data_IF_784007076596
#
_entry.id   IF_784007076596
#
_cell.length_a   1.000
_cell.length_b   1.000
_cell.length_c   1.000
_cell.angle_alpha   90.00
_cell.angle_beta   90.00
_cell.angle_gamma   90.00
#
_symmetry.space_group_name_H-M   'P 1'
#
loop_
_entity.id
_entity.type
_entity.pdbx_description
1 polymer ?
#
# COMPACT_ATOMS: atom_id res chain seq x y z
N UNK A 1 -28.88 16.98 -43.20
CA UNK A 1 -28.90 18.03 -42.39
C UNK A 1 -29.50 17.75 -40.73
N UNK A 2 -31.17 17.18 -40.54
CA UNK A 2 -31.95 17.06 -39.42
C UNK A 2 -30.48 16.11 -38.35
N UNK A 3 -30.10 14.82 -38.85
CA UNK A 3 -29.28 13.98 -37.77
C UNK A 3 -27.85 14.73 -37.41
N UNK A 4 -27.30 15.69 -38.33
CA UNK A 4 -26.26 16.16 -37.90
C UNK A 4 -26.35 17.63 -37.11
N UNK A 5 -27.23 18.14 -37.22
CA UNK A 5 -28.18 19.28 -35.88
C UNK A 5 -28.31 18.67 -34.45
N UNK A 6 -29.10 17.43 -34.73
CA UNK A 6 -29.19 16.56 -33.51
C UNK A 6 -27.77 16.30 -32.21
N UNK A 7 -26.96 15.85 -33.63
CA UNK A 7 -25.19 15.60 -32.79
C UNK A 7 -24.77 16.58 -32.65
N UNK A 8 -24.73 17.83 -32.94
CA UNK A 8 -24.29 19.07 -32.66
C UNK A 8 -24.92 19.60 -31.21
N UNK A 9 -26.25 19.51 -31.08
CA UNK A 9 -27.28 19.70 -29.83
C UNK A 9 -26.52 18.78 -28.85
N UNK A 10 -26.58 17.42 -28.74
CA UNK A 10 -26.28 16.76 -27.70
C UNK A 10 -24.58 16.85 -27.43
N UNK A 11 -23.47 17.41 -28.13
CA UNK A 11 -22.51 17.27 -27.86
C UNK A 11 -22.61 18.57 -27.22
N UNK A 12 -23.22 19.73 -27.51
CA UNK A 12 -22.81 21.23 -27.04
C UNK A 12 -23.62 21.28 -25.52
N UNK A 13 -24.42 20.30 -25.55
CA UNK A 13 -25.64 19.89 -24.06
C UNK A 13 -24.38 19.22 -23.20
N UNK A 14 -23.92 18.43 -23.31
CA UNK A 14 -23.22 17.61 -22.53
C UNK A 14 -22.06 18.80 -21.82
N UNK A 15 -21.53 18.70 -22.97
CA UNK A 15 -20.37 20.29 -22.61
C UNK A 15 -20.99 21.43 -21.36
N UNK A 16 -22.38 21.64 -21.91
CA UNK A 16 -22.66 22.72 -21.24
C UNK A 16 -23.18 21.87 -19.55
N UNK A 17 -23.12 20.91 -19.45
CA UNK A 17 -23.91 20.11 -18.22
C UNK A 17 -22.53 19.91 -17.47
N UNK A 18 -21.29 19.47 -17.78
CA UNK A 18 -19.97 19.34 -17.40
C UNK A 18 -19.04 20.31 -16.98
N UNK A 19 -19.71 21.42 -17.55
CA UNK A 19 -19.00 22.79 -17.42
C UNK A 19 -19.87 23.19 -15.81
N UNK A 20 -21.20 23.19 -15.99
CA UNK A 20 -22.10 23.70 -15.12
C UNK A 20 -21.40 22.67 -13.58
N UNK A 21 -21.56 21.39 -13.08
CA UNK A 21 -21.16 20.47 -12.43
C UNK A 21 -20.05 21.13 -11.90
N UNK A 22 -18.85 21.26 -12.90
CA UNK A 22 -17.38 21.84 -12.46
C UNK A 22 -17.47 23.25 -11.57
N UNK A 23 -17.87 23.65 -11.63
CA UNK A 23 -18.46 24.85 -11.28
C UNK A 23 -19.13 24.91 -10.04
N UNK A 24 -19.89 24.14 -10.01
CA UNK A 24 -21.38 23.76 -8.63
C UNK A 24 -19.66 23.43 -7.73
N UNK A 25 -19.09 22.12 -7.82
CA UNK A 25 -18.25 21.49 -6.94
C UNK A 25 -17.53 22.30 -6.56
N UNK A 26 -16.73 23.19 -7.45
CA UNK A 26 -15.69 24.47 -6.98
C UNK A 26 -16.19 25.19 -5.85
N UNK A 27 -18.00 25.86 -6.17
CA UNK A 27 -18.55 26.10 -5.10
C UNK A 27 -18.45 25.63 -3.86
N UNK A 28 -18.97 24.52 -4.08
CA UNK A 28 -18.99 23.87 -2.84
C UNK A 28 -17.71 23.49 -1.62
N UNK A 29 -16.53 23.56 -2.60
CA UNK A 29 -15.46 22.94 -2.26
C UNK A 29 -15.17 24.45 -1.81
N UNK A 30 -15.59 25.70 -1.96
CA UNK A 30 -14.82 26.82 -1.10
C UNK A 30 -15.94 27.14 0.29
N UNK A 31 -17.02 26.32 0.58
CA UNK A 31 -17.55 26.30 1.49
C UNK A 31 -17.37 25.65 2.72
N UNK A 32 -16.46 24.44 2.13
CA UNK A 32 -15.68 23.61 3.36
C UNK A 32 -14.79 23.94 4.01
N UNK A 33 -14.67 24.15 5.38
CA UNK A 33 -13.52 24.91 6.20
C UNK A 33 -12.02 24.29 6.00
N UNK A 34 -11.18 24.83 6.55
CA UNK A 34 -9.99 24.71 6.28
C UNK A 34 -9.44 23.71 5.33
N UNK A 35 -9.38 24.39 4.16
CA UNK A 35 -9.13 23.69 2.53
C UNK A 35 -8.36 24.61 1.86
N UNK A 36 -7.65 24.24 1.35
CA UNK A 36 -7.09 24.85 0.19
C UNK A 36 -7.13 23.90 -1.51
N UNK A 37 -7.41 24.10 -2.78
CA UNK A 37 -7.44 23.55 -3.74
C UNK A 37 -7.07 23.98 -4.94
N UNK A 38 -6.01 23.36 -5.86
CA UNK A 38 -5.57 23.80 -7.18
C UNK A 38 -6.39 22.86 -8.07
N UNK A 39 -7.10 23.37 -8.99
CA UNK A 39 -7.65 22.23 -10.48
C UNK A 39 -5.86 22.11 -10.82
N UNK A 40 -6.59 20.68 -11.58
CA UNK A 40 -5.00 20.29 -12.28
C UNK A 40 -5.59 19.24 -13.46
N UNK A 41 -4.96 18.97 -14.20
CA UNK A 41 -4.96 18.11 -15.29
C UNK A 41 -5.63 16.93 -15.02
N UNK A 42 -6.91 16.43 -16.04
CA UNK A 42 -8.12 16.08 -15.67
C UNK A 42 -7.11 14.27 -15.79
N UNK A 43 -7.28 13.27 -15.49
CA UNK A 43 -7.85 12.03 -15.63
C UNK A 43 -9.06 11.78 -16.64
N UNK A 44 -8.48 11.38 -17.84
CA UNK A 44 -9.55 10.82 -18.38
C UNK A 44 -10.49 10.47 -18.40
N UNK A 45 -10.78 9.61 -17.36
CA UNK A 45 -12.02 8.99 -16.53
C UNK A 45 -12.86 10.38 -15.78
N UNK A 46 -12.31 11.25 -14.99
CA UNK A 46 -12.99 11.94 -14.27
C UNK A 46 -13.39 13.46 -15.08
N UNK A 47 -14.01 13.91 -14.59
CA UNK A 47 -14.83 15.41 -14.88
C UNK A 47 -13.98 16.61 -14.88
N UNK A 48 -13.60 16.56 -13.36
CA UNK A 48 -12.94 17.40 -13.23
C UNK A 48 -11.61 16.66 -11.95
N UNK A 49 -10.46 17.40 -12.02
CA UNK A 49 -9.00 16.42 -11.21
C UNK A 49 -8.66 17.77 -10.21
N UNK A 50 -8.69 17.88 -8.66
CA UNK A 50 -8.14 18.53 -8.31
C UNK A 50 -7.25 18.19 -6.80
N UNK A 51 -5.99 18.73 -6.77
CA UNK A 51 -4.95 18.59 -5.35
C UNK A 51 -5.52 19.77 -4.38
N UNK A 52 -5.62 18.96 -2.83
CA UNK A 52 -6.60 19.61 -2.22
C UNK A 52 -5.49 19.44 -1.19
N UNK A 53 -5.33 20.36 -0.33
CA UNK A 53 -4.40 20.78 1.15
C UNK A 53 -5.79 20.47 2.54
N UNK A 54 -5.70 20.00 2.87
CA UNK A 54 -6.74 19.77 4.01
C UNK A 54 -5.72 19.96 5.69
N UNK A 55 -6.25 21.04 6.47
CA UNK A 55 -5.63 21.29 7.70
C UNK A 55 -6.50 20.17 8.22
N UNK A 56 -5.46 19.05 8.71
CA UNK A 56 -5.36 18.12 10.18
C UNK A 56 -4.70 18.55 11.74
N UNK A 57 -5.60 18.17 12.61
CA UNK A 57 -4.79 18.07 14.02
C UNK A 57 -4.10 17.20 13.76
N UNK A 58 -3.01 17.64 14.47
CA UNK A 58 -1.44 16.87 15.42
C UNK A 58 -2.27 15.40 15.99
N UNK A 59 -3.14 15.95 16.71
CA UNK A 59 -3.76 15.11 17.86
C UNK A 59 -4.99 15.40 17.58
N UNK A 60 -5.80 14.68 16.70
CA UNK A 60 -7.58 14.91 17.49
C UNK A 60 -7.91 14.90 18.85
N UNK A 61 -7.33 14.22 19.67
CA UNK A 61 -8.16 14.52 21.31
C UNK A 61 -6.92 15.78 21.79
N UNK A 62 -6.31 16.53 21.47
CA UNK A 62 -5.82 17.61 22.00
C UNK A 62 -5.66 18.52 20.87
N UNK A 63 -6.54 20.03 20.94
CA UNK A 63 -6.20 20.43 19.32
C UNK A 63 -5.16 21.87 19.68
N UNK A 64 -4.59 21.61 20.66
CA UNK A 64 -3.37 23.02 20.89
C UNK A 64 -2.25 21.98 20.88
N UNK A 65 -2.32 21.23 20.53
CA UNK A 65 -1.19 20.05 19.91
C UNK A 65 -0.36 20.90 18.38
N UNK A 66 -1.27 21.53 17.76
CA UNK A 66 -0.78 22.21 16.21
C UNK A 66 -1.83 20.90 15.55
N UNK A 67 -0.91 21.61 14.33
CA UNK A 67 -2.01 21.55 12.94
C UNK A 67 -0.95 20.85 11.87
N UNK A 68 -1.07 20.24 10.72
CA UNK A 68 -0.32 20.32 9.51
C UNK A 68 -1.78 19.97 8.34
N UNK A 69 -1.19 20.22 7.10
CA UNK A 69 -1.72 20.27 6.23
C UNK A 69 -1.46 18.91 5.06
N UNK A 70 -2.88 18.03 4.67
CA UNK A 70 -2.54 17.26 4.59
C UNK A 70 -2.94 17.11 2.79
N UNK A 71 -2.25 16.21 2.01
CA UNK A 71 -2.13 15.94 0.94
C UNK A 71 -3.39 15.23 0.28
N UNK A 72 -4.36 15.76 -0.33
CA UNK A 72 -5.23 15.30 -0.75
C UNK A 72 -5.64 15.18 -2.60
N UNK A 73 -5.58 13.79 -3.22
CA UNK A 73 -6.67 14.54 -4.76
C UNK A 73 -8.06 14.08 -4.85
N UNK A 74 -8.10 15.06 -5.35
CA UNK A 74 -9.52 14.66 -5.55
C UNK A 74 -10.20 14.48 -7.17
N UNK A 75 -10.85 13.66 -7.54
CA UNK A 75 -11.27 12.95 -9.00
C UNK A 75 -13.14 13.36 -9.11
N UNK A 76 -13.25 14.45 -9.32
CA UNK A 76 -14.85 14.14 -9.73
C UNK A 76 -15.46 13.47 -10.82
N UNK A 77 -16.35 12.19 -10.75
CA UNK A 77 -17.41 11.93 -12.22
C UNK A 77 -18.24 12.49 -11.71
N UNK A 78 -19.39 13.06 -10.59
CA UNK A 78 -20.49 13.14 -10.68
C UNK A 78 -21.25 13.02 -9.44
N UNK A 79 -21.88 13.83 -8.42
CA UNK A 79 -22.51 14.04 -7.74
C UNK A 79 -23.52 12.85 -7.08
N UNK A 80 -24.06 11.69 -8.13
CA UNK A 80 -24.75 11.08 -7.91
C UNK A 80 -24.02 9.69 -8.34
N UNK A 81 -22.92 9.93 -7.91
CA UNK A 81 -21.84 8.61 -8.24
C UNK A 81 -21.21 8.11 -6.95
N UNK A 82 -21.18 6.73 -7.15
CA UNK A 82 -20.40 6.47 -5.56
C UNK A 82 -18.97 7.33 -5.49
N UNK A 83 -18.52 7.06 -4.31
CA UNK A 83 -16.89 7.20 -4.10
C UNK A 83 -15.95 6.62 -3.39
N UNK A 84 -15.25 6.35 -3.85
CA UNK A 84 -13.94 6.04 -3.49
C UNK A 84 -13.15 6.32 -2.73
N UNK A 85 -12.22 6.16 -1.54
CA UNK A 85 -11.59 6.90 -0.42
C UNK A 85 -10.45 5.55 -1.02
N UNK A 86 -9.76 6.44 -1.07
CA UNK A 86 -7.99 5.81 -1.23
C UNK A 86 -7.28 5.82 -0.36
N UNK A 87 -7.14 5.03 0.87
CA UNK A 87 -6.27 5.39 1.60
C UNK A 87 -4.85 5.07 1.29
N UNK A 88 -3.79 5.93 1.19
CA UNK A 88 -2.67 4.92 1.02
C UNK A 88 -1.77 4.84 2.90
N UNK A 89 -0.96 4.42 2.31
CA UNK A 89 0.13 4.05 3.08
C UNK A 89 1.12 4.83 3.62
N UNK A 90 1.84 5.10 2.68
CA UNK A 90 2.85 6.27 2.03
C UNK A 90 2.51 7.43 1.53
N UNK A 91 3.50 8.41 0.90
CA UNK A 91 3.42 9.59 -0.34
C UNK A 91 2.29 8.96 -1.34
N UNK A 92 2.12 10.11 -1.47
CA UNK A 92 1.52 9.75 -3.23
C UNK A 92 1.88 10.73 -4.00
N UNK A 93 2.94 9.44 -4.82
CA UNK A 93 4.13 10.11 -6.11
C UNK A 93 3.01 11.05 -7.06
N UNK A 94 2.03 10.61 -7.53
CA UNK A 94 0.85 10.81 -8.69
C UNK A 94 -0.36 11.08 -8.49
N UNK A 95 -1.40 11.33 -9.38
CA UNK A 95 -2.66 11.20 -9.08
C UNK A 95 -2.96 10.46 -9.97
N UNK A 96 -3.58 9.13 -9.87
CA UNK A 96 -3.65 8.17 -10.68
C UNK A 96 -5.36 7.34 -10.14
N UNK A 97 -5.87 7.10 -11.44
CA UNK A 97 -7.45 5.88 -11.15
C UNK A 97 -6.78 4.62 -10.26
N UNK A 98 -7.79 4.43 -9.36
CA UNK A 98 -8.23 2.64 -8.94
C UNK A 98 -9.24 2.28 -9.50
N UNK A 99 -8.97 0.90 -9.69
CA UNK A 99 -9.22 -0.25 -10.39
C UNK A 99 -10.89 0.18 -9.85
N UNK A 100 -11.33 0.35 -8.76
CA UNK A 100 -12.81 0.54 -8.04
C UNK A 100 -13.36 1.69 -8.92
N UNK A 101 -12.29 2.76 -8.84
CA UNK A 101 -12.95 3.94 -9.66
C UNK A 101 -13.42 3.63 -11.06
N UNK A 102 -12.89 2.93 -11.93
CA UNK A 102 -12.69 2.67 -13.12
C UNK A 102 -14.11 1.86 -13.17
N UNK A 103 -14.27 0.56 -12.23
CA UNK A 103 -15.33 -0.33 -12.21
C UNK A 103 -16.58 0.22 -12.00
N UNK A 104 -16.59 0.95 -11.03
CA UNK A 104 -17.85 1.62 -10.44
C UNK A 104 -18.46 2.96 -11.32
N UNK A 105 -17.83 3.38 -11.78
CA UNK A 105 -17.99 5.04 -12.44
C UNK A 105 -17.97 5.60 -11.37
N UNK A 106 -17.17 5.73 -10.34
CA UNK A 106 -17.13 6.80 -9.06
C UNK A 106 -16.19 7.87 -9.08
N UNK A 107 -16.52 8.97 -8.33
CA UNK A 107 -15.96 9.32 -7.29
C UNK A 107 -14.20 9.21 -7.23
N UNK A 108 -13.13 9.65 -6.73
CA UNK A 108 -12.17 8.91 -6.05
C UNK A 108 -11.39 10.28 -5.37
N UNK A 109 -11.17 9.64 -4.25
CA UNK A 109 -10.66 10.77 -3.17
C UNK A 109 -9.39 9.68 -2.58
N UNK A 110 -7.99 10.52 -3.27
CA UNK A 110 -7.09 9.86 -2.90
C UNK A 110 -6.10 10.59 -1.74
N UNK A 111 -5.64 9.66 -0.59
CA UNK A 111 -5.53 10.61 0.70
C UNK A 111 -4.12 10.01 1.13
N UNK A 112 -2.99 11.27 0.94
CA UNK A 112 -1.59 10.95 1.59
C UNK A 112 -1.77 10.23 2.88
N UNK A 113 -1.05 9.72 3.41
CA UNK A 113 -1.44 8.87 4.94
C UNK A 113 -0.32 10.42 5.55
N UNK A 114 -0.37 10.96 6.88
CA UNK A 114 -0.16 11.38 7.81
C UNK A 114 2.17 11.00 7.50
N UNK A 115 2.66 12.14 8.03
CA UNK A 115 4.38 11.87 7.74
C UNK A 115 4.64 11.45 6.56
N UNK A 116 4.00 11.41 5.37
CA UNK A 116 5.05 11.31 4.21
C UNK A 116 4.56 12.26 2.86
N UNK A 117 5.18 12.40 2.25
CA UNK A 117 5.55 13.36 1.39
C UNK A 117 5.11 14.55 1.57
N UNK A 118 4.44 15.32 1.57
CA UNK A 118 3.83 16.65 1.64
C UNK A 118 2.93 16.97 2.79
N UNK A 119 2.19 15.65 3.32
CA UNK A 119 1.67 15.58 4.61
C UNK A 119 2.41 15.08 6.05
N UNK A 120 3.54 16.57 5.82
CA UNK A 120 4.88 17.04 7.20
C UNK A 120 4.21 17.85 8.19
N UNK A 121 4.02 17.92 9.36
CA UNK A 121 3.51 18.15 10.06
C UNK A 121 5.40 19.21 10.06
N UNK A 122 5.48 20.73 10.76
CA UNK A 122 6.43 21.81 10.29
C UNK A 122 7.46 21.02 11.67
N UNK A 123 6.55 20.15 12.72
CA UNK A 123 7.95 19.49 13.60
C UNK A 123 7.56 18.00 13.70
N UNK A 124 8.07 17.28 13.25
CA UNK A 124 8.36 15.80 13.70
C UNK A 124 8.44 14.98 14.61
N UNK A 125 7.36 15.39 15.44
CA UNK A 125 7.13 14.51 16.78
C UNK A 125 6.12 13.23 16.47
N UNK A 126 6.75 12.03 16.07
CA UNK A 126 6.64 10.60 15.78
C UNK A 126 5.39 10.25 17.40
N UNK A 127 5.36 10.86 17.99
CA UNK A 127 4.47 10.30 19.23
C UNK A 127 2.71 10.58 18.84
N UNK A 128 2.40 11.53 17.48
CA UNK A 128 1.42 11.73 16.68
C UNK A 128 1.68 10.64 15.51
N UNK A 129 2.51 9.82 15.04
CA UNK A 129 2.42 9.38 14.00
C UNK A 129 2.41 7.52 14.49
N UNK A 130 0.80 7.22 15.12
CA UNK A 130 -0.06 6.30 15.31
C UNK A 130 -1.36 5.98 14.29
N UNK A 131 -2.23 4.75 14.21
CA UNK A 131 -3.13 4.75 13.96
C UNK A 131 -4.46 5.02 13.87
N UNK A 132 -4.30 5.48 15.43
CA UNK A 132 -5.69 6.09 15.98
C UNK A 132 -5.90 7.39 15.48
N UNK A 133 -4.57 8.55 15.36
CA UNK A 133 -4.52 9.58 14.49
C UNK A 133 -4.74 9.78 13.21
N UNK A 134 -4.07 8.31 12.57
CA UNK A 134 -3.95 8.35 10.91
C UNK A 134 -5.44 7.71 10.73
N UNK A 135 -6.05 7.19 11.05
CA UNK A 135 -7.37 7.19 10.69
C UNK A 135 -8.36 7.94 11.63
N UNK A 136 -8.49 9.08 12.34
CA UNK A 136 -8.84 10.37 12.35
C UNK A 136 -8.70 11.34 11.46
N UNK A 137 -7.80 11.25 10.80
CA UNK A 137 -7.81 12.53 9.35
C UNK A 137 -8.31 11.76 8.22
N UNK A 138 -8.57 10.33 8.38
CA UNK A 138 -9.89 9.79 7.27
C UNK A 138 -10.96 9.87 7.64
N UNK A 139 -11.11 9.63 8.45
CA UNK A 139 -12.47 10.33 9.61
C UNK A 139 -13.07 11.43 9.02
N UNK A 140 -11.98 12.40 9.05
CA UNK A 140 -12.43 13.86 8.82
C UNK A 140 -12.90 13.93 7.53
N UNK A 141 -11.58 13.66 6.88
CA UNK A 141 -11.99 13.76 5.38
C UNK A 141 -12.95 13.08 4.83
N UNK A 142 -13.66 11.85 5.35
CA UNK A 142 -14.73 11.35 4.99
C UNK A 142 -15.89 12.39 5.36
N UNK A 143 -16.13 12.72 6.69
CA UNK A 143 -17.22 13.92 7.20
C UNK A 143 -17.01 15.11 6.26
N UNK A 144 -16.40 15.72 5.94
CA UNK A 144 -15.78 16.84 4.91
C UNK A 144 -16.28 16.38 3.97
N UNK A 145 -16.17 15.37 2.79
CA UNK A 145 -16.82 15.33 1.55
C UNK A 145 -17.96 14.60 1.57
N UNK A 146 -18.76 14.38 2.96
CA UNK A 146 -20.02 13.36 2.59
C UNK A 146 -20.79 14.56 2.21
N UNK A 147 -20.71 15.85 3.10
CA UNK A 147 -21.36 17.05 2.78
C UNK A 147 -21.50 17.43 0.71
N UNK A 148 -20.61 17.02 0.29
CA UNK A 148 -20.84 16.86 -1.20
C UNK A 148 -21.29 15.71 -2.14
N UNK A 149 -20.78 13.85 -1.50
CA UNK A 149 -20.78 12.59 -2.47
C UNK A 149 -21.66 12.09 -1.21
N UNK A 150 -22.90 12.01 -1.06
CA UNK A 150 -24.03 11.58 -0.46
C UNK A 150 -24.35 10.26 -1.07
N UNK A 151 -23.01 9.13 -1.73
CA UNK A 151 -23.85 8.35 -2.11
C UNK A 151 -22.76 6.93 -1.32
N UNK A 152 -23.29 5.83 -2.26
CA UNK A 152 -22.08 4.82 -1.76
C UNK A 152 -20.94 5.28 -1.59
N UNK A 153 -19.83 5.45 -0.11
CA UNK A 153 -18.82 5.06 -0.15
C UNK A 153 -17.87 3.65 -0.09
N UNK A 154 -16.72 3.69 -0.62
CA UNK A 154 -16.18 2.36 -0.76
C UNK A 154 -14.08 2.99 -0.11
N UNK A 155 -14.14 2.46 1.00
CA UNK A 155 -12.22 2.53 1.10
C UNK A 155 -11.33 1.11 0.22
N UNK A 156 -10.98 1.70 0.06
CA UNK A 156 -9.81 0.94 -0.61
C UNK A 156 -8.24 1.03 -0.30
N UNK A 157 -7.10 0.65 -0.51
CA UNK A 157 -5.84 0.23 -0.44
C UNK A 157 -4.86 -0.64 -0.89
N UNK A 158 -3.94 -0.23 -1.21
CA UNK A 158 -2.79 -1.51 -1.44
C UNK A 158 -1.97 -1.61 -0.84
N UNK A 159 -1.55 -2.87 -0.22
CA UNK A 159 -0.05 -3.40 1.15
C UNK A 159 -0.63 -2.28 2.58
N UNK A 160 0.33 -1.43 2.44
CA UNK A 160 0.20 -1.23 4.02
C UNK A 160 -1.15 0.18 3.70
N UNK A 161 -0.96 0.57 2.59
CA UNK A 161 -2.28 1.33 2.44
C UNK A 161 -3.92 0.57 2.47
N UNK A 162 -3.71 -1.00 2.08
CA UNK A 162 -4.83 -1.72 2.11
C UNK A 162 -4.58 -2.05 3.65
N UNK A 163 -3.53 -2.46 4.42
CA UNK A 163 -3.63 -2.29 6.04
C UNK A 163 -4.54 -1.14 6.84
N UNK A 164 -4.06 0.13 6.10
CA UNK A 164 -4.84 1.55 6.32
C UNK A 164 -6.53 0.99 6.65
N UNK A 165 -6.57 0.76 5.29
CA UNK A 165 -8.13 1.03 5.31
C UNK A 165 -8.87 -0.75 6.18
N UNK A 166 -8.37 -1.19 6.48
CA UNK A 166 -8.63 -1.91 7.31
C UNK A 166 -8.56 -1.76 8.94
N UNK A 167 -7.70 -0.50 9.41
CA UNK A 167 -7.68 -0.27 10.48
C UNK A 167 -8.89 0.90 10.45
N UNK A 168 -8.96 1.87 9.54
CA UNK A 168 -9.97 2.81 9.30
C UNK A 168 -11.24 2.00 9.59
N UNK A 169 -11.62 0.63 9.23
CA UNK A 169 -12.70 0.15 9.18
C UNK A 169 -13.00 -0.26 10.80
N UNK A 170 -11.86 -0.37 11.33
CA UNK A 170 -11.97 -0.90 12.79
C UNK A 170 -12.35 0.73 13.50
N UNK A 171 -11.94 1.10 13.59
CA UNK A 171 -12.20 2.80 13.90
C UNK A 171 -13.01 3.22 14.06
N UNK A 172 -13.39 3.10 13.00
CA UNK A 172 -14.65 3.97 11.60
C UNK A 172 -15.33 3.52 11.13
N UNK A 173 -16.69 2.20 11.59
CA UNK A 173 -16.58 0.95 11.31
C UNK A 173 -17.77 1.29 10.41
N UNK A 174 -18.44 2.66 10.37
CA UNK A 174 -19.87 3.70 9.69
C UNK A 174 -19.89 4.35 8.82
N UNK A 175 -18.49 4.77 8.43
CA UNK A 175 -18.14 5.66 7.43
C UNK A 175 -17.97 5.05 6.17
N UNK A 176 -18.07 3.90 5.63
CA UNK A 176 -18.12 3.52 4.51
C UNK A 176 -19.09 1.92 4.43
N UNK A 177 -19.41 1.66 3.30
CA UNK A 177 -20.35 0.84 2.90
C UNK A 177 -19.63 -0.71 2.68
N UNK A 178 -18.74 -0.69 2.23
CA UNK A 178 -18.02 -1.63 2.11
C UNK A 178 -16.01 -1.04 1.58
N UNK A 179 -14.94 -1.96 2.41
CA UNK A 179 -13.73 -2.33 2.38
C UNK A 179 -13.33 -3.16 1.37
N UNK A 180 -12.68 -2.60 0.59
CA UNK A 180 -11.87 -3.49 -0.26
C UNK A 180 -10.10 -3.63 0.04
N UNK A 181 -9.53 -4.14 0.91
CA UNK A 181 -7.91 -4.03 0.50
C UNK A 181 -7.27 -5.30 -0.33
N UNK A 182 -6.33 -4.60 -0.84
CA UNK A 182 -5.47 -5.52 -1.45
C UNK A 182 -4.06 -5.86 -0.99
N UNK A 183 -3.52 -7.05 -0.94
CA UNK A 183 -2.51 -7.59 -0.44
C UNK A 183 -2.23 -6.98 0.96
N UNK A 184 -3.06 -6.91 1.69
CA UNK A 184 -2.85 -5.86 2.89
C UNK A 184 -2.98 -6.68 4.15
N UNK A 185 -1.33 -6.84 4.88
CA UNK A 185 -0.68 -7.44 5.91
C UNK A 185 -1.54 -7.36 7.08
N UNK A 186 -1.79 -7.74 8.06
CA UNK A 186 -2.60 -7.69 9.31
C UNK A 186 -1.26 -8.30 10.01
N UNK A 187 -0.53 -7.91 10.73
CA UNK A 187 0.86 -8.93 11.89
C UNK A 187 -0.14 -9.13 12.97
N UNK A 188 0.64 -9.92 14.13
CA UNK A 188 -0.31 -10.53 15.26
C UNK A 188 1.23 -10.59 16.03
N UNK A 189 2.08 -10.03 15.90
CA UNK A 189 2.85 -9.88 17.03
C UNK A 189 4.29 -8.34 16.17
N UNK A 190 4.87 -8.13 17.09
CA UNK A 190 5.94 -7.40 16.90
C UNK A 190 6.82 -7.82 15.53
N UNK A 191 7.32 -9.27 15.57
CA UNK A 191 7.73 -10.34 14.75
C UNK A 191 6.74 -11.38 14.49
N UNK A 192 6.09 -11.20 13.18
CA UNK A 192 5.22 -12.19 12.42
C UNK A 192 5.67 -13.64 12.22
N UNK A 193 5.76 -14.72 13.07
CA UNK A 193 5.86 -15.73 12.72
C UNK A 193 5.70 -16.55 11.15
N UNK A 194 4.52 -15.53 11.07
CA UNK A 194 3.75 -16.60 9.75
C UNK A 194 4.72 -16.44 8.54
N UNK A 195 5.52 -15.05 8.37
CA UNK A 195 6.51 -15.02 6.88
C UNK A 195 7.30 -16.16 7.08
N UNK A 196 8.27 -16.03 8.26
CA UNK A 196 8.64 -17.20 7.99
C UNK A 196 8.55 -18.74 7.73
N UNK A 197 7.10 -18.99 8.01
CA UNK A 197 6.48 -20.71 7.79
C UNK A 197 6.24 -20.36 6.46
N UNK A 198 5.78 -19.04 5.93
CA UNK A 198 5.44 -18.81 4.37
C UNK A 198 6.90 -19.37 3.75
N UNK A 199 8.00 -18.89 4.14
CA UNK A 199 9.16 -18.40 3.37
C UNK A 199 9.80 -20.13 3.53
N UNK A 200 9.70 -20.85 4.37
CA UNK A 200 9.95 -22.14 4.80
C UNK A 200 8.84 -22.95 4.10
N UNK A 201 8.29 -23.10 3.15
CA UNK A 201 7.30 -24.19 2.29
C UNK A 201 6.51 -23.72 1.43
N UNK A 202 6.97 -22.53 0.76
CA UNK A 202 6.80 -21.23 -0.43
C UNK A 202 7.08 -22.35 -1.50
N UNK A 203 7.24 -22.56 -2.56
CA UNK A 203 7.41 -23.23 -3.62
C UNK A 203 8.08 -24.45 -3.56
N UNK A 204 8.67 -25.07 -4.24
CA UNK A 204 9.63 -26.54 -4.34
C UNK A 204 10.59 -26.45 -3.07
N UNK A 205 11.02 -27.58 -2.80
CA UNK A 205 12.24 -27.72 -2.01
C UNK A 205 13.76 -27.77 -2.81
N UNK A 206 13.56 -27.94 -4.29
CA UNK A 206 14.76 -27.43 -4.88
C UNK A 206 14.91 -26.28 -4.76
N UNK A 207 13.65 -25.22 -5.54
CA UNK A 207 13.54 -23.77 -5.19
C UNK A 207 14.57 -23.32 -4.42
N UNK A 208 13.73 -23.37 -2.78
CA UNK A 208 14.37 -22.89 -1.53
C UNK A 208 16.13 -23.37 -1.29
N UNK A 209 15.91 -24.49 -2.02
CA UNK A 209 17.57 -24.88 -1.64
C UNK A 209 18.77 -23.82 -2.56
N UNK A 210 18.20 -23.81 -3.53
CA UNK A 210 18.68 -22.81 -4.45
C UNK A 210 18.94 -21.37 -4.16
N UNK A 211 17.52 -21.08 -3.67
CA UNK A 211 18.08 -19.31 -2.61
C UNK A 211 18.88 -19.53 -1.62
N UNK A 212 18.65 -20.45 -1.02
CA UNK A 212 19.78 -20.71 0.09
C UNK A 212 21.27 -20.49 -0.07
N UNK A 213 21.38 -21.52 -1.26
CA UNK A 213 23.00 -22.13 -2.14
C UNK A 213 23.73 -20.75 -2.56
N UNK A 214 22.16 -19.53 -3.47
CA UNK A 214 22.41 -18.06 -3.99
C UNK A 214 23.23 -17.52 -2.41
N UNK A 215 22.05 -17.13 -1.67
CA UNK A 215 22.44 -16.69 -0.41
C UNK A 215 23.60 -16.88 0.25
N UNK A 216 24.40 -17.85 0.37
CA UNK A 216 25.41 -18.59 1.07
C UNK A 216 26.69 -18.00 -0.07
N UNK A 217 26.76 -18.42 -1.56
CA UNK A 217 27.70 -17.83 -2.29
C UNK A 217 27.92 -16.15 -2.56
N UNK A 218 26.84 -15.66 -2.50
CA UNK A 218 27.06 -14.53 -2.35
C UNK A 218 27.71 -13.79 -0.71
N UNK A 219 27.30 -14.20 -0.06
CA UNK A 219 28.19 -14.11 1.37
C UNK A 219 29.48 -14.65 1.33
N UNK A 220 29.64 -15.34 1.19
CA UNK A 220 31.19 -16.06 0.77
C UNK A 220 32.40 -15.54 -0.14
N UNK A 221 31.73 -14.81 -0.95
CA UNK A 221 32.12 -13.92 -1.97
C UNK A 221 31.79 -12.47 -1.82
N UNK A 222 31.37 -11.70 -0.73
CA UNK A 222 31.28 -10.63 -0.31
C UNK A 222 32.00 -9.72 -1.17
N UNK A 223 33.52 -9.53 -0.72
CA UNK A 223 34.34 -8.25 -1.31
C UNK A 223 34.21 -8.22 -2.73
N UNK A 224 34.06 -9.39 -3.63
CA UNK A 224 34.19 -9.36 -4.65
C UNK A 224 32.22 -8.83 -5.34
N UNK A 225 31.49 -9.16 -5.11
CA UNK A 225 30.60 -8.67 -5.11
C UNK A 225 29.85 -7.38 -4.94
N UNK A 226 30.44 -6.69 -3.56
CA UNK A 226 30.26 -5.53 -2.99
C UNK A 226 31.35 -4.72 -4.58
N UNK A 227 32.84 -4.98 -4.82
CA UNK A 227 32.95 -4.26 -5.69
C UNK A 227 32.02 -3.97 -7.55
N UNK A 228 31.88 -5.04 -7.65
CA UNK A 228 30.51 -5.21 -8.83
C UNK A 228 29.19 -4.42 -8.81
N UNK A 229 28.67 -4.47 -7.25
CA UNK A 229 27.68 -4.20 -7.28
C UNK A 229 28.34 -2.16 -7.21
N UNK A 230 29.05 -1.43 -6.86
CA UNK A 230 29.88 0.10 -6.52
C UNK A 230 29.71 0.29 -8.14
N UNK A 231 30.51 -0.47 -8.74
CA UNK A 231 30.99 -0.50 -10.24
C UNK A 231 29.61 -0.04 -11.05
N UNK A 232 28.11 -0.93 -10.79
CA UNK A 232 27.33 -0.71 -11.27
C UNK A 232 26.43 0.57 -10.94
N UNK A 233 26.76 1.09 -10.06
CA UNK A 233 26.16 1.90 -9.36
C UNK A 233 26.88 3.66 -9.16
N UNK A 234 27.69 3.13 -9.86
CA UNK A 234 29.10 4.39 -9.88
C UNK A 234 28.63 5.84 -10.50
N UNK A 235 27.44 5.62 -11.13
CA UNK A 235 26.54 7.13 -11.47
C UNK A 235 25.27 7.24 -10.60
N UNK A 236 24.97 6.62 -9.61
CA UNK A 236 24.09 6.74 -8.33
C UNK A 236 24.47 7.77 -7.23
N UNK A 237 24.07 8.81 -6.74
CA UNK A 237 24.16 9.17 -5.87
C UNK A 237 23.85 8.81 -4.51
N UNK A 238 24.25 7.60 -3.95
CA UNK A 238 24.03 7.15 -3.08
C UNK A 238 24.66 6.99 -1.88
N UNK A 239 24.25 7.17 -0.97
CA UNK A 239 24.64 6.86 0.50
C UNK A 239 24.66 5.95 1.36
N UNK A 240 25.62 5.69 2.68
CA UNK A 240 24.89 4.70 3.48
C UNK A 240 25.77 5.28 4.94
N UNK A 241 24.68 5.88 5.49
CA UNK A 241 25.33 6.64 6.58
C UNK A 241 24.67 6.02 7.96
N UNK A 242 23.14 5.69 7.73
CA UNK A 242 22.60 4.68 8.78
C UNK A 242 22.85 3.75 9.09
N UNK A 243 23.63 2.77 7.90
CA UNK A 243 23.85 1.43 7.99
C UNK A 243 25.22 1.82 6.84
N UNK A 244 26.57 0.83 7.50
CA UNK A 244 27.40 0.69 6.28
C UNK A 244 27.02 -0.14 4.97
N UNK A 245 27.56 -0.15 3.89
CA UNK A 245 27.40 -0.67 2.83
C UNK A 245 27.68 -2.05 3.14
N UNK A 246 28.32 -2.92 3.96
CA UNK A 246 28.72 -3.89 4.72
C UNK A 246 27.35 -4.72 5.32
N UNK A 247 26.52 -3.83 6.07
CA UNK A 247 25.38 -3.86 6.48
C UNK A 247 24.32 -3.75 5.46
N UNK A 248 24.44 -3.50 4.73
CA UNK A 248 23.18 -3.10 3.89
C UNK A 248 23.41 -4.11 2.43
N UNK A 249 24.34 -4.53 2.26
CA UNK A 249 24.48 -5.94 1.28
C UNK A 249 24.07 -7.38 2.78
N UNK A 250 24.55 -7.61 3.55
CA UNK A 250 23.88 -8.46 4.43
C UNK A 250 22.14 -8.12 4.55
N UNK A 251 21.42 -7.27 4.46
CA UNK A 251 20.16 -7.13 4.75
C UNK A 251 19.75 -7.31 3.35
N UNK A 252 20.57 -7.04 2.54
CA UNK A 252 19.65 -7.12 0.73
C UNK A 252 19.82 -8.97 0.91
N UNK A 253 20.89 -9.75 1.45
CA UNK A 253 20.88 -11.35 1.45
C UNK A 253 20.25 -11.68 1.85
N UNK A 254 19.75 -11.11 3.21
CA UNK A 254 18.65 -11.76 3.88
C UNK A 254 17.36 -11.38 3.79
N UNK A 255 17.06 -10.38 2.62
CA UNK A 255 15.52 -9.85 2.55
C UNK A 255 15.20 -10.88 1.18
N UNK A 256 16.29 -10.90 0.46
CA UNK A 256 15.96 -11.92 -0.88
C UNK A 256 14.55 -12.76 -1.15
N UNK A 257 14.81 -13.88 -0.16
CA UNK A 257 13.40 -14.81 0.05
C UNK A 257 12.14 -14.23 -0.27
N UNK A 258 12.14 -12.66 0.28
CA UNK A 258 11.20 -12.26 1.05
C UNK A 258 10.69 -11.50 -0.39
N UNK A 259 11.46 -10.96 -1.11
CA UNK A 259 11.60 -9.96 -2.09
C UNK A 259 11.45 -10.66 -3.42
N UNK A 260 11.81 -12.11 -3.44
CA UNK A 260 11.62 -12.99 -4.62
C UNK A 260 9.96 -13.71 -4.51
N UNK A 261 9.15 -13.88 -3.62
CA UNK A 261 8.00 -14.39 -3.71
C UNK A 261 7.64 -12.60 -3.54
N UNK A 262 7.41 -11.67 -2.95
CA UNK A 262 6.56 -10.53 -2.92
C UNK A 262 6.21 -10.13 -4.39
N UNK A 263 7.74 -10.25 -5.57
CA UNK A 263 7.65 -9.58 -6.79
C UNK A 263 7.33 -10.44 -7.36
N UNK A 264 7.19 -11.64 -7.36
CA UNK A 264 6.97 -12.96 -7.99
C UNK A 264 8.46 -13.76 -9.17
N UNK A 265 9.13 -13.35 -8.58
CA UNK A 265 10.07 -14.04 -9.46
C UNK A 265 10.39 -15.78 -9.27
N UNK A 266 10.94 -16.09 -10.09
CA UNK A 266 10.94 -17.51 -10.93
C UNK A 266 11.80 -18.74 -10.82
N UNK A 267 11.91 -19.46 -10.12
CA UNK A 267 12.67 -20.62 -9.61
C UNK A 267 13.96 -21.06 -10.41
N UNK A 268 13.07 -20.89 -11.57
CA UNK A 268 13.92 -21.32 -13.18
C UNK A 268 15.43 -20.06 -13.14
N UNK A 269 14.92 -18.69 -12.56
CA UNK A 269 15.81 -17.96 -12.78
C UNK A 269 16.69 -17.69 -11.70
N UNK A 270 16.78 -18.49 -10.78
CA UNK A 270 18.12 -18.14 -9.78
C UNK A 270 19.00 -18.89 -10.26
N UNK A 271 20.28 -17.98 -10.09
CA UNK A 271 21.46 -18.08 -10.34
C UNK A 271 22.23 -19.81 -9.90
N UNK A 272 22.68 -20.58 -10.66
CA UNK A 272 23.38 -22.00 -10.36
C UNK A 272 25.11 -21.86 -10.20
N UNK A 273 25.53 -22.85 -9.61
CA UNK A 273 26.48 -23.05 -9.14
C UNK A 273 28.09 -22.69 -10.63
N UNK A 274 27.48 -22.42 -11.58
CA UNK A 274 28.29 -22.39 -12.63
C UNK A 274 28.37 -20.88 -13.23
N UNK A 275 27.36 -20.38 -12.56
CA UNK A 275 27.04 -18.76 -12.86
C UNK A 275 28.25 -17.64 -12.28
N UNK A 276 29.02 -16.77 -12.98
CA UNK A 276 29.58 -15.47 -12.31
C UNK A 276 29.30 -15.11 -11.50
N UNK A 277 30.30 -14.42 -10.19
CA UNK A 277 29.97 -13.46 -9.82
C UNK A 277 29.17 -12.06 -10.00
N UNK A 278 29.34 -11.48 -11.12
CA UNK A 278 28.90 -10.40 -11.97
C UNK A 278 27.42 -10.91 -12.45
N UNK A 279 26.99 -12.15 -12.95
CA UNK A 279 25.54 -12.64 -12.90
C UNK A 279 24.87 -12.80 -11.53
N UNK A 280 25.72 -13.53 -10.28
CA UNK A 280 24.66 -13.02 -9.15
C UNK A 280 25.12 -11.54 -8.18
N UNK A 281 25.97 -10.73 -8.93
CA UNK A 281 25.03 -9.63 -8.10
C UNK A 281 24.26 -8.82 -9.17
N UNK A 282 24.05 -9.05 -10.09
CA UNK A 282 22.70 -8.52 -11.15
C UNK A 282 22.24 -9.03 -10.60
N UNK A 283 21.76 -10.35 -10.40
CA UNK A 283 20.40 -10.80 -10.23
C UNK A 283 19.86 -10.54 -8.28
N UNK A 284 20.80 -10.39 -7.27
CA UNK A 284 20.72 -10.15 -6.22
C UNK A 284 19.60 -8.25 -6.62
N UNK A 285 20.92 -7.54 -7.48
CA UNK A 285 20.34 -6.67 -7.52
C UNK A 285 18.82 -5.80 -7.98
N UNK A 286 18.82 -6.72 -8.93
CA UNK A 286 17.15 -6.80 -9.48
C UNK A 286 16.05 -7.41 -8.63
N UNK A 287 16.65 -8.40 -7.46
CA UNK A 287 15.50 -9.46 -6.63
C UNK A 287 15.67 -8.33 -5.27
N UNK A 288 16.83 -8.35 -4.69
CA UNK A 288 17.04 -7.10 -3.19
C UNK A 288 17.94 -6.68 -3.45
N UNK A 289 17.49 -5.03 -4.17
CA UNK A 289 19.04 -4.15 -4.17
C UNK A 289 19.08 -3.54 -2.77
N UNK A 290 20.69 -3.41 -3.21
CA UNK A 290 21.35 -2.69 -1.85
C UNK A 290 20.80 -1.43 -1.92
N UNK A 291 20.52 -1.01 -2.60
CA UNK A 291 19.93 0.20 -2.29
C UNK A 291 19.02 0.80 -1.87
N UNK A 292 18.01 -0.39 -1.43
CA UNK A 292 16.98 -0.21 -0.78
C UNK A 292 17.25 -0.09 0.50
N UNK A 293 18.09 -0.01 0.76
CA UNK A 293 18.98 0.37 2.74
C UNK A 293 19.69 1.46 2.59
N UNK A 294 20.05 2.23 1.46
CA UNK A 294 20.38 3.27 1.22
C UNK A 294 19.55 4.48 1.88
N UNK A 295 20.67 5.66 3.09
CA UNK A 295 20.23 6.67 3.42
C UNK A 295 19.01 7.08 3.26
N UNK A 296 18.61 7.64 1.50
CA UNK A 296 17.34 8.01 1.19
C UNK A 296 16.01 7.14 1.52
N UNK A 297 16.06 5.86 1.02
CA UNK A 297 15.01 5.10 1.23
C UNK A 297 14.75 4.99 2.52
N UNK A 298 15.38 4.90 3.52
CA UNK A 298 15.53 4.38 5.09
C UNK A 298 15.06 5.51 5.60
N UNK A 299 15.31 7.16 5.28
CA UNK A 299 14.58 7.88 5.46
C UNK A 299 13.05 8.31 4.94
N UNK A 300 12.96 7.71 3.96
CA UNK A 300 11.80 8.15 2.60
C UNK A 300 10.58 7.22 3.79
N UNK A 301 10.42 5.64 3.94
CA UNK A 301 10.23 5.00 5.13
C UNK A 301 9.99 4.53 6.54
N UNK A 302 11.07 5.86 7.36
CA UNK A 302 11.52 5.88 8.80
C UNK A 302 9.87 5.89 9.05
N UNK A 303 9.33 6.48 8.79
CA UNK A 303 7.71 7.06 9.46
C UNK A 303 7.01 5.19 9.39
N UNK A 304 6.92 4.68 8.33
CA UNK A 304 6.39 3.00 8.49
C UNK A 304 7.28 2.50 9.49
N UNK A 305 8.53 2.74 9.43
CA UNK A 305 9.34 1.23 10.27
C UNK A 305 9.20 2.01 11.40
N UNK A 306 8.98 3.22 12.11
CA UNK A 306 8.16 3.87 13.54
C UNK A 306 7.05 3.25 14.14
N UNK A 307 5.84 3.30 12.98
CA UNK A 307 4.74 2.80 13.27
C UNK A 307 4.60 0.90 13.18
N UNK A 308 5.76 0.35 12.49
CA UNK A 308 5.96 -0.97 12.81
C UNK A 308 6.68 -1.41 13.74
N UNK A 309 7.55 -0.44 14.47
CA UNK A 309 8.11 -0.50 15.65
C UNK A 309 7.31 -0.62 16.67
N UNK A 310 6.24 0.74 16.88
CA UNK A 310 5.45 0.75 17.94
C UNK A 310 4.04 0.50 17.96
N UNK A 311 3.29 -0.12 17.03
CA UNK A 311 1.99 -0.60 17.01
C UNK A 311 1.57 -1.62 15.74
N UNK A 312 2.21 -1.74 14.28
CA UNK A 312 2.15 -2.44 13.52
C UNK A 312 2.46 -3.89 13.49
N UNK A 313 3.76 -3.83 14.34
CA UNK A 313 4.46 -5.69 13.59
C UNK A 313 5.18 -5.51 12.24
N UNK A 314 5.97 -6.21 12.08
CA UNK A 314 7.01 -6.35 11.03
C UNK A 314 7.31 -7.68 10.80
N UNK A 315 8.19 -7.91 10.28
CA UNK A 315 8.98 -9.20 10.19
C UNK A 315 10.71 -9.01 10.45
N UNK A 316 11.33 -10.28 10.82
CA UNK A 316 12.45 -10.34 10.76
C UNK A 316 13.34 -10.53 9.68
N UNK A 317 14.47 -11.26 9.96
CA UNK A 317 15.41 -11.69 9.00
C UNK A 317 15.39 -13.54 9.27
N UNK A 318 15.68 -14.17 8.63
CA UNK A 318 15.92 -15.71 9.11
C UNK A 318 17.65 -15.75 8.64
N UNK A 319 17.93 -15.53 10.30
CA UNK A 319 19.85 -15.82 10.33
C UNK A 319 20.03 -17.50 10.33
N UNK A 320 19.25 -18.11 10.44
CA UNK A 320 19.23 -19.70 10.88
C UNK A 320 20.19 -20.48 9.71
N UNK A 321 21.52 -20.43 9.82
CA UNK A 321 22.51 -21.38 8.92
C UNK A 321 23.76 -20.21 8.27
N UNK A 322 23.73 -18.97 8.54
CA UNK A 322 24.25 -18.38 8.00
C UNK A 322 25.24 -17.66 8.96
N UNK A 323 25.34 -17.78 10.57
CA UNK A 323 25.83 -17.39 11.78
C UNK A 323 27.32 -16.79 11.61
N UNK A 324 27.55 -17.95 10.58
CA UNK A 324 29.42 -17.52 10.45
C UNK A 324 29.47 -16.83 9.28
N UNK A 325 28.60 -16.60 8.61
CA UNK A 325 28.83 -15.63 6.92
C UNK A 325 28.30 -14.50 7.05
N UNK A 326 27.68 -14.03 7.94
CA UNK A 326 27.74 -12.47 8.75
C UNK A 326 28.40 -11.96 9.28
N UNK A 327 29.11 -10.92 9.08
CA UNK A 327 30.43 -10.71 9.99
C UNK A 327 29.40 -9.21 10.20
N UNK A 328 28.66 -7.96 9.72
CA UNK A 328 28.18 -6.91 10.39
C UNK A 328 26.82 -7.01 10.94
N UNK A 329 26.18 -7.73 11.06
CA UNK A 329 24.66 -7.86 11.21
C UNK A 329 24.61 -8.99 12.54
N UNK A 330 24.26 -8.30 13.49
CA UNK A 330 23.58 -9.26 14.61
C UNK A 330 23.04 -10.44 14.19
N UNK A 331 23.08 -12.27 15.13
CA UNK A 331 22.16 -12.86 14.34
C UNK A 331 20.58 -12.91 14.62
N UNK A 332 20.38 -11.85 15.28
CA UNK A 332 18.74 -11.11 16.12
C UNK A 332 18.84 -10.20 15.19
N UNK A 333 18.74 -10.04 14.20
CA UNK A 333 18.64 -8.57 13.57
C UNK A 333 17.24 -8.37 13.18
N UNK A 334 16.86 -7.01 14.04
CA UNK A 334 15.27 -7.18 13.31
C UNK A 334 14.90 -5.26 12.57
N UNK A 335 14.54 -5.62 11.09
CA UNK A 335 14.92 -4.30 10.62
C UNK A 335 14.35 -3.14 11.19
N UNK A 336 13.01 -3.03 12.07
CA UNK A 336 12.41 -1.75 12.69
C UNK A 336 13.49 -1.31 13.61
N UNK A 337 14.12 -1.50 14.25
CA UNK A 337 14.99 -1.59 15.38
C UNK A 337 16.43 -0.62 14.35
N UNK A 338 16.65 -1.36 13.29
CA UNK A 338 17.64 -0.42 12.59
C UNK A 338 17.33 0.90 12.04
N UNK A 339 15.82 0.47 10.85
CA UNK A 339 15.91 1.58 10.25
C UNK A 339 14.81 2.73 11.01
N UNK A 340 14.76 2.94 11.97
CA UNK A 340 14.03 3.47 12.89
C UNK A 340 14.57 5.19 13.12
N UNK A 341 14.11 6.43 12.38
CA UNK A 341 14.39 7.53 12.16
C UNK A 341 14.97 8.00 13.34
N UNK A 342 15.76 8.80 13.43
CA UNK A 342 17.18 8.94 14.64
C UNK A 342 17.58 8.29 15.82
N UNK A 343 17.59 6.92 15.10
CA UNK A 343 17.79 5.59 16.11
C UNK A 343 17.53 5.33 16.95
N UNK A 344 15.89 5.86 17.20
CA UNK A 344 14.86 5.90 17.80
C UNK A 344 14.74 4.29 18.41
N UNK A 345 14.11 4.26 19.62
CA UNK A 345 14.38 2.17 20.15
C UNK A 345 12.63 2.77 21.08
N UNK A 346 11.09 2.83 20.28
CA UNK A 346 10.21 2.96 21.22
C UNK A 346 10.01 1.77 20.78
N UNK A 347 8.67 1.61 22.50
CA UNK A 347 8.38 0.48 22.85
C UNK A 347 7.21 0.08 21.89
N UNK A 348 7.81 -1.47 21.93
CA UNK A 348 6.49 -1.93 21.00
C UNK A 348 4.78 -1.98 22.20
N UNK A 349 4.02 -2.11 21.35
CA UNK A 349 2.50 -2.08 22.08
C UNK A 349 1.43 -2.78 21.34
N UNK A 350 1.52 -4.07 21.17
CA UNK A 350 0.80 -5.23 20.71
C UNK A 350 -0.38 -5.06 20.89
N UNK A 351 -1.26 -4.26 21.73
CA UNK A 351 -2.47 -4.55 22.67
C UNK A 351 -3.94 -4.07 21.16
N UNK A 352 -3.17 -3.48 19.92
CA UNK A 352 -4.07 -2.88 18.88
C UNK A 352 -4.58 -3.73 18.06
N UNK A 353 -3.08 -4.46 17.66
CA UNK A 353 -3.03 -5.99 17.11
C UNK A 353 -3.71 -7.08 17.46
N UNK A 354 -3.66 -7.26 18.69
CA UNK A 354 -4.49 -8.02 19.91
C UNK A 354 -6.39 -8.18 19.10
N UNK A 355 -6.46 -6.56 19.30
CA UNK A 355 -7.72 -6.56 19.31
C UNK A 355 -8.25 -6.02 18.11
N UNK A 356 -7.67 -5.60 16.88
CA UNK A 356 -8.13 -5.41 15.66
C UNK A 356 -8.15 -7.57 14.60
N UNK A 357 -7.12 -8.00 15.72
CA UNK A 357 -7.45 -9.04 14.87
C UNK A 357 -8.22 -10.00 15.74
N UNK A 358 -8.93 -9.88 16.73
CA UNK A 358 -9.72 -10.21 17.43
C UNK A 358 -11.33 -9.97 16.54
N UNK A 359 -10.62 -8.79 16.25
CA UNK A 359 -12.57 -7.89 16.35
C UNK A 359 -13.03 -8.80 14.09
N UNK A 360 -11.64 -8.61 13.90
CA UNK A 360 -11.35 -9.27 12.64
C UNK A 360 -11.97 -10.89 12.04
N UNK A 361 -12.02 -11.32 13.71
CA UNK A 361 -11.85 -12.93 13.51
C UNK A 361 -13.82 -12.90 14.18
N UNK A 362 -14.30 -11.85 14.63
CA UNK A 362 -15.66 -11.78 15.43
C UNK A 362 -16.60 -11.55 14.99
N UNK A 363 -16.38 -10.02 14.56
CA UNK A 363 -17.39 -9.18 13.52
C UNK A 363 -17.58 -9.13 12.17
N UNK A 364 -18.44 -9.00 11.65
CA UNK A 364 -18.92 -9.56 10.45
C UNK A 364 -19.05 -8.12 9.73
N UNK A 365 -18.06 -7.71 9.42
CA UNK A 365 -17.94 -6.12 8.11
C UNK A 365 -18.22 -6.61 7.00
N UNK A 366 -18.49 -5.33 6.11
CA UNK A 366 -18.45 -5.53 4.74
C UNK A 366 -17.13 -5.56 4.27
N UNK A 367 -16.75 -6.59 3.98
CA UNK A 367 -15.06 -6.55 3.35
C UNK A 367 -14.95 -7.38 2.05
N UNK A 368 -14.00 -7.14 0.89
CA UNK A 368 -13.81 -7.77 -0.18
C UNK A 368 -12.49 -8.16 0.24
N UNK A 369 -11.58 -8.70 0.63
CA UNK A 369 -9.96 -8.96 0.55
C UNK A 369 -9.65 -9.92 -1.03
N UNK A 370 -8.47 -8.88 -1.07
CA UNK A 370 -7.36 -9.80 -2.71
C UNK A 370 -6.01 -9.68 -2.13
N UNK A 371 -5.97 -10.89 -2.16
CA UNK A 371 -4.81 -11.18 -2.33
C UNK A 371 -4.16 -12.19 -3.31
N UNK A 372 -1.91 -12.27 -3.21
CA UNK A 372 -1.50 -13.31 -4.29
C UNK A 372 -1.13 -14.42 -3.50
N UNK A 373 -1.61 -15.49 -3.95
CA UNK A 373 -1.35 -16.97 -3.18
C UNK A 373 0.48 -16.78 -2.84
N UNK A 374 1.44 -16.49 -4.10
CA UNK A 374 2.56 -16.81 -3.88
C UNK A 374 3.32 -14.87 -3.18
N UNK A 375 2.67 -14.08 -2.85
CA UNK A 375 2.70 -12.69 -2.23
C UNK A 375 3.25 -13.30 -0.72
N UNK A 376 4.88 -12.68 -0.34
CA UNK A 376 5.26 -13.17 1.46
C UNK A 376 3.78 -12.62 1.70
N UNK A 377 3.33 -11.02 1.90
CA UNK A 377 2.24 -10.15 2.62
C UNK A 377 1.68 -11.12 2.64
N UNK A 378 1.19 -11.58 2.09
CA UNK A 378 0.12 -12.67 2.03
C UNK A 378 0.11 -13.89 3.80
N UNK A 379 1.03 -14.57 3.87
CA UNK A 379 1.01 -14.88 5.08
C UNK A 379 0.64 -14.51 6.59
N UNK A 380 0.51 -13.25 6.10
CA UNK A 380 0.10 -12.10 7.05
C UNK A 380 -1.57 -11.60 7.05
N UNK A 381 -2.01 -12.45 5.69
CA UNK A 381 -3.13 -11.65 5.26
C UNK A 381 -4.39 -12.47 6.49
N UNK A 382 -5.55 -11.45 6.36
CA UNK A 382 -6.82 -11.74 7.65
C UNK A 382 -7.06 -13.12 7.07
N UNK A 383 -7.05 -14.38 7.95
CA UNK A 383 -7.98 -15.36 8.06
C UNK A 383 -9.32 -15.45 7.01
N UNK A 384 -9.37 -16.87 6.25
CA UNK A 384 -10.86 -16.76 5.51
C UNK A 384 -11.72 -16.98 6.82
N UNK A 385 -12.73 -16.56 6.67
CA UNK A 385 -14.44 -16.83 7.68
C UNK A 385 -15.15 -17.11 7.03
N UNK A 386 -16.40 -18.23 7.71
CA UNK A 386 -17.75 -17.87 7.52
C UNK A 386 -18.17 -16.93 7.81
N UNK A 387 -18.55 -16.06 7.02
CA UNK A 387 -19.26 -14.54 7.02
C UNK A 387 -19.93 -14.45 5.91
N UNK A 388 -21.27 -13.77 6.73
CA UNK A 388 -21.86 -13.33 5.21
C UNK A 388 -21.78 -12.14 4.90
N UNK A 389 -20.74 -11.07 5.15
CA UNK A 389 -20.82 -9.61 4.91
C UNK A 389 -19.03 -9.48 3.95
N UNK A 390 -18.25 -10.80 4.27
CA UNK A 390 -16.64 -10.79 3.85
C UNK A 390 -16.71 -12.31 3.06
N UNK A 391 -15.64 -12.04 1.81
CA UNK A 391 -15.15 -12.56 1.22
C UNK A 391 -13.77 -12.42 0.62
N UNK A 392 -13.04 -13.61 0.34
CA UNK A 392 -11.41 -13.34 0.17
C UNK A 392 -11.33 -14.24 -1.37
N UNK A 393 -10.26 -13.48 -1.72
CA UNK A 393 -9.63 -13.65 -3.17
C UNK A 393 -7.87 -14.03 -2.55
N UNK A 394 -7.71 -15.49 -2.83
CA UNK A 394 -6.41 -15.93 -2.90
C UNK A 394 -5.82 -16.50 -4.39
N UNK A 395 -5.34 -15.31 -5.20
CA UNK A 395 -5.38 -15.34 -6.59
C UNK A 395 -4.55 -16.53 -6.75
N UNK A 396 -4.49 -17.17 -7.42
CA UNK A 396 -3.44 -18.10 -7.54
C UNK A 396 -2.09 -17.41 -8.78
N UNK A 397 -1.09 -18.42 -8.18
CA UNK A 397 0.36 -17.72 -8.82
C UNK A 397 0.52 -15.73 -9.30
N UNK A 398 -0.37 -15.37 -8.19
CA UNK A 398 -0.06 -13.85 -8.14
C UNK A 398 0.67 -13.19 -6.89
N UNK A 399 1.39 -12.12 -7.33
CA UNK A 399 2.42 -11.71 -6.36
C UNK A 399 1.65 -10.36 -6.05
N UNK A 400 2.45 -9.62 -5.01
CA UNK A 400 1.91 -8.01 -4.51
C UNK A 400 1.65 -7.10 -5.82
N UNK A 401 2.52 -7.18 -6.93
CA UNK A 401 2.13 -6.09 -7.71
C UNK A 401 0.88 -6.44 -9.05
N UNK A 402 0.51 -7.62 -8.74
CA UNK A 402 -0.11 -8.20 -9.79
C UNK A 402 -1.61 -9.06 -9.01
N UNK A 403 -1.85 -9.09 -8.15
CA UNK A 403 -3.43 -9.05 -7.13
C UNK A 403 -4.40 -8.03 -7.33
N UNK A 404 -4.72 -7.83 -8.74
CA UNK A 404 -5.60 -7.04 -8.91
C UNK A 404 -7.01 -7.75 -9.23
N UNK A 405 -8.11 -6.53 -9.63
CA UNK A 405 -9.55 -6.88 -10.05
C UNK A 405 -9.34 -7.23 -11.44
N UNK A 406 -8.56 -6.52 -12.31
CA UNK A 406 -8.02 -6.58 -13.72
C UNK A 406 -7.12 -8.18 -13.96
N UNK A 407 -6.52 -8.83 -12.73
CA UNK A 407 -6.11 -10.37 -13.11
C UNK A 407 -6.43 -11.71 -13.04
N UNK A 408 -7.84 -11.19 -11.99
CA UNK A 408 -9.22 -11.94 -11.39
C UNK A 408 -9.60 -13.01 -12.56
N UNK A 409 -9.70 -14.14 -12.71
CA UNK A 409 -10.61 -15.14 -13.54
C UNK A 409 -11.75 -14.65 -13.64
N UNK A 410 -12.36 -15.14 -14.80
CA UNK A 410 -14.10 -14.76 -15.14
C UNK A 410 -14.37 -15.04 -14.06
N UNK A 411 -14.42 -16.35 -13.56
CA UNK A 411 -15.27 -16.54 -12.28
C UNK A 411 -14.97 -16.01 -11.31
N UNK A 412 -13.76 -15.36 -10.99
CA UNK A 412 -13.88 -14.40 -9.70
C UNK A 412 -14.24 -12.84 -9.85
N UNK A 413 -13.79 -12.44 -11.05
CA UNK A 413 -14.71 -11.40 -11.16
C UNK A 413 -16.04 -11.21 -11.49
N UNK A 414 -17.18 -12.28 -11.99
CA UNK A 414 -18.54 -12.16 -11.85
C UNK A 414 -18.94 -12.23 -10.45
N UNK A 415 -18.13 -13.23 -9.62
CA UNK A 415 -18.28 -13.21 -8.19
C UNK A 415 -17.94 -11.97 -7.42
N UNK A 416 -16.89 -10.90 -7.85
CA UNK A 416 -16.87 -10.10 -6.94
C UNK A 416 -17.61 -9.31 -7.33
N UNK A 417 -17.82 -9.07 -8.62
CA UNK A 417 -19.00 -7.89 -9.09
C UNK A 417 -20.57 -8.37 -8.80
N UNK A 418 -20.73 -9.44 -8.71
CA UNK A 418 -22.03 -10.08 -7.94
C UNK A 418 -21.90 -9.49 -6.72
N UNK A 419 -21.18 -9.78 -6.03
CA UNK A 419 -21.31 -9.39 -4.82
C UNK A 419 -21.16 -7.61 -3.95
N UNK A 420 -20.35 -7.14 -5.09
CA UNK A 420 -20.90 -5.99 -4.45
C UNK A 420 -21.61 -4.80 -5.23
N UNK A 421 -22.73 -5.70 -6.29
CA UNK A 421 -23.41 -5.05 -6.33
C UNK A 421 -25.17 -5.42 -5.43
N UNK A 422 -24.98 -6.57 -5.16
CA UNK A 422 -25.60 -7.30 -3.81
C UNK A 422 -25.45 -5.78 -2.83
N UNK A 423 -24.41 -5.82 -2.00
CA UNK A 423 -24.04 -5.22 -0.97
C UNK A 423 -23.85 -3.88 -0.59
N UNK A 424 -23.70 -3.25 -2.28
CA UNK A 424 -23.88 -1.73 -2.21
C UNK A 424 -25.55 -1.45 -3.15
N UNK A 425 -26.13 -1.99 -3.15
CA UNK A 425 -27.61 -2.13 -3.88
C UNK A 425 -27.30 -1.21 -5.08
N UNK A 426 -26.13 -1.40 -5.98
CA UNK A 426 -26.31 -0.64 -7.22
C UNK A 426 -26.25 -1.49 -8.39
N UNK A 427 -26.06 -1.36 -9.56
CA UNK A 427 -25.99 -2.24 -10.83
C UNK A 427 -24.26 -1.52 -11.43
N UNK A 428 -23.34 -2.48 -11.66
CA UNK A 428 -22.26 -2.12 -12.49
C UNK A 428 -21.91 -2.23 -13.83
N UNK A 429 -22.35 -1.19 -14.59
CA UNK A 429 -22.34 -1.22 -16.07
C UNK A 429 -21.51 -1.66 -17.04
N UNK A 430 -20.12 -1.73 -16.63
CA UNK A 430 -18.89 -1.53 -17.52
C UNK A 430 -18.13 -3.20 -17.43
N UNK A 431 -18.95 -4.36 -17.40
CA UNK A 431 -18.83 -5.15 -17.51
C UNK A 431 -17.68 -5.26 -19.06
N UNK A 432 -17.78 -4.87 -19.90
CA UNK A 432 -16.47 -5.09 -21.49
C UNK A 432 -15.65 -4.88 -20.93
N UNK A 433 -15.19 -3.58 -20.52
CA UNK A 433 -13.75 -3.06 -20.24
C UNK A 433 -12.85 -4.22 -19.28
N UNK A 434 -13.29 -4.79 -18.52
CA UNK A 434 -13.08 -5.78 -17.13
C UNK A 434 -12.83 -7.32 -17.94
N UNK A 435 -13.16 -7.30 -18.96
CA UNK A 435 -13.45 -8.98 -20.09
C UNK A 435 -12.05 -8.67 -20.91
N UNK A 436 -11.82 -8.05 -21.16
CA UNK A 436 -10.32 -7.90 -22.22
C UNK A 436 -8.89 -7.97 -21.20
#
# INVERSE_FOLDING_TARGET
>A
MKKLILFIIVLFGFFSFATAQTKELEKLLLQLPDIRFTKIENLTHFEASYEIKIKQLLNHNDSLAGYFYQKVFLNHKGFERPTIMVTEGYNIRQNTISELAELLNANQITIEHRYFGESLPDSLNYNYLNLDQSTADLHYINQLFHQIYSKKWISTGISKGGATTIFYRYFYPNDVDLSVPYVAPINNAYEDQRIYTFLDTMGSDECRKNQKALQVRLLENREEILRLLELNNKESDVSYTYLTINQAFEYAVLEYPFSFWQYGHSCNDIPNSKDSLEVLAKYLEQVSSITFFSDEIIELYGPHYYQSATEMGYYGYQTKGFEKLLTTLPVTSNPHATFLPNKMTPPFNGELLKNVNSWLLKEDNTFIYIYGSIDTWSATAVPPQKKDHSIWFFMEGKHHGNARIMQMTAVQKIKLITTMEQWLSLKIKNHSSFNK
#
